data_IF_926986036330
#
_entry.id   IF_926986036330
#
_cell.length_a   1.000
_cell.length_b   1.000
_cell.length_c   1.000
_cell.angle_alpha   90.00
_cell.angle_beta   90.00
_cell.angle_gamma   90.00
#
_symmetry.space_group_name_H-M   'P 1'
#
loop_
_entity.id
_entity.type
_entity.pdbx_description
1 polymer ?
#
# COMPACT_ATOMS: atom_id res chain seq x y z
N UNK A 1 29.51 0.81 16.06
CA UNK A 1 28.76 -0.36 15.25
C UNK A 1 28.51 -1.25 15.90
N UNK A 2 28.76 -1.65 17.23
CA UNK A 2 28.21 -2.16 18.44
C UNK A 2 27.28 -1.26 19.49
N UNK A 3 26.86 -0.46 19.01
CA UNK A 3 26.44 0.47 20.05
C UNK A 3 24.66 0.51 19.47
N UNK A 4 24.62 0.63 18.36
CA UNK A 4 23.52 1.03 17.61
C UNK A 4 22.35 -0.59 17.61
N UNK A 5 23.20 -1.84 17.53
CA UNK A 5 22.77 -3.33 17.34
C UNK A 5 22.31 -3.22 19.44
N UNK A 6 22.55 -3.34 20.08
CA UNK A 6 22.48 -3.48 21.40
C UNK A 6 20.76 -2.26 21.58
N UNK A 7 20.44 -1.70 21.18
CA UNK A 7 18.82 -0.55 21.22
C UNK A 7 17.81 -1.22 20.32
N UNK A 8 18.30 -2.26 19.13
CA UNK A 8 17.58 -2.82 18.75
C UNK A 8 16.67 -3.92 19.41
N UNK A 9 17.79 -4.98 20.06
CA UNK A 9 17.55 -6.37 21.00
C UNK A 9 16.17 -5.61 22.25
N UNK A 10 16.77 -4.57 22.77
CA UNK A 10 16.09 -3.80 23.82
C UNK A 10 14.67 -3.45 23.53
N UNK A 11 14.22 -2.72 21.90
CA UNK A 11 13.27 -2.59 21.77
C UNK A 11 12.23 -3.90 21.17
N UNK A 12 13.27 -5.26 21.04
CA UNK A 12 12.37 -6.58 20.36
C UNK A 12 11.90 -7.03 21.65
N UNK A 13 13.27 -6.97 22.98
CA UNK A 13 12.51 -7.39 24.31
C UNK A 13 11.66 -6.94 24.90
N UNK A 14 11.32 -5.95 25.16
CA UNK A 14 10.63 -4.72 25.88
C UNK A 14 8.99 -5.16 24.45
N UNK A 15 8.62 -5.54 23.85
CA UNK A 15 7.36 -5.95 23.46
C UNK A 15 7.17 -7.24 23.62
N UNK A 16 7.80 -8.11 23.85
CA UNK A 16 7.60 -9.35 24.20
C UNK A 16 7.21 -9.89 25.28
N UNK A 17 7.38 -9.17 26.56
CA UNK A 17 7.11 -9.27 27.96
C UNK A 17 5.89 -8.89 28.57
N UNK A 18 4.30 -8.23 27.60
CA UNK A 18 3.60 -7.83 27.84
C UNK A 18 2.52 -8.64 27.28
N UNK A 19 2.76 -10.09 27.48
CA UNK A 19 1.48 -11.20 27.58
C UNK A 19 1.35 -11.94 28.49
N UNK A 20 1.79 -11.21 30.11
CA UNK A 20 0.69 -11.50 31.46
C UNK A 20 0.44 -10.59 32.34
N UNK A 21 -1.14 -10.54 31.73
CA UNK A 21 -1.96 -10.63 33.00
C UNK A 21 -3.32 -9.94 32.31
N UNK A 22 -4.23 -10.78 33.06
CA UNK A 22 -6.04 -10.03 33.04
C UNK A 22 -6.60 -10.74 31.42
N UNK A 23 -7.40 -11.74 31.50
CA UNK A 23 -8.30 -12.66 30.66
C UNK A 23 -9.58 -11.60 30.32
N UNK A 24 -9.06 -10.99 29.70
CA UNK A 24 -10.02 -9.77 28.95
C UNK A 24 -9.89 -10.70 27.08
N UNK A 25 -10.83 -10.53 26.40
CA UNK A 25 -10.66 -11.21 24.96
C UNK A 25 -9.88 -10.22 24.56
N UNK A 26 -8.31 -10.09 24.08
CA UNK A 26 -7.68 -9.34 22.97
C UNK A 26 -8.37 -9.23 22.02
N UNK A 27 -9.29 -8.48 21.50
CA UNK A 27 -9.00 -8.15 20.07
C UNK A 27 -7.94 -7.89 19.25
N UNK A 28 -7.03 -8.50 18.68
CA UNK A 28 -6.09 -8.61 17.76
C UNK A 28 -6.20 -6.81 17.30
N UNK A 29 -4.91 -6.37 17.54
CA UNK A 29 -4.72 -4.67 17.16
C UNK A 29 -4.88 -4.75 15.67
N UNK A 30 -5.49 -3.85 15.31
CA UNK A 30 -6.07 -3.81 13.69
C UNK A 30 -4.66 -3.13 12.91
N UNK A 31 -3.98 -3.58 12.12
CA UNK A 31 -2.94 -3.25 11.09
C UNK A 31 -3.54 -1.80 10.96
N UNK A 32 -2.53 -0.62 10.81
CA UNK A 32 -2.29 0.61 10.56
C UNK A 32 -1.41 1.00 9.53
N UNK A 33 -1.18 1.65 8.64
CA UNK A 33 0.10 2.26 8.28
C UNK A 33 0.40 3.46 9.25
N UNK A 34 1.37 4.03 9.03
CA UNK A 34 2.73 5.12 9.05
C UNK A 34 1.90 6.09 8.94
N UNK A 35 1.64 7.21 9.46
CA UNK A 35 0.95 8.75 9.73
C UNK A 35 1.98 9.58 8.18
N UNK A 36 2.85 9.43 7.96
CA UNK A 36 3.82 9.65 7.23
C UNK A 36 4.57 8.54 6.65
N UNK A 37 5.29 9.23 5.05
CA UNK A 37 4.55 10.00 4.21
C UNK A 37 3.36 10.39 3.59
N UNK A 38 3.03 11.44 3.23
CA UNK A 38 1.57 11.55 2.73
C UNK A 38 1.90 11.57 1.11
N UNK A 39 1.01 11.86 0.59
CA UNK A 39 0.73 11.43 -1.09
C UNK A 39 1.63 12.63 -1.41
N UNK A 40 1.86 13.85 -0.91
CA UNK A 40 2.48 15.01 -1.30
C UNK A 40 3.48 15.13 -0.67
N UNK A 41 4.19 14.50 -0.07
CA UNK A 41 5.66 14.07 0.87
C UNK A 41 6.22 12.99 -0.58
N UNK A 42 5.65 12.16 -1.04
CA UNK A 42 6.09 11.27 -1.95
C UNK A 42 6.38 11.83 -3.14
N UNK A 43 5.37 13.05 -3.62
CA UNK A 43 5.29 13.52 -5.18
C UNK A 43 6.65 14.27 -4.84
N UNK A 44 6.83 14.92 -3.86
CA UNK A 44 7.92 16.19 -3.54
C UNK A 44 9.11 15.28 -3.61
N UNK A 45 9.04 14.20 -3.34
CA UNK A 45 10.72 13.12 -3.04
C UNK A 45 11.04 12.54 -4.39
N UNK A 46 9.33 11.86 -5.28
CA UNK A 46 10.00 11.66 -6.28
C UNK A 46 10.36 13.05 -7.39
N UNK A 47 9.79 14.37 -7.60
CA UNK A 47 10.00 14.64 -8.27
C UNK A 47 11.35 15.38 -7.88
N UNK A 48 12.28 15.68 -6.92
CA UNK A 48 13.03 15.86 -6.15
C UNK A 48 14.01 15.08 -7.22
N UNK A 49 14.33 13.74 -7.03
CA UNK A 49 14.94 12.52 -7.62
C UNK A 49 15.03 12.83 -8.98
N UNK A 50 14.01 13.09 -9.69
CA UNK A 50 13.76 13.42 -10.71
C UNK A 50 14.43 14.20 -11.89
N UNK A 51 14.51 15.55 -10.79
CA UNK A 51 14.92 17.02 -11.38
C UNK A 51 16.64 16.62 -10.63
N UNK A 52 17.02 15.66 -10.07
CA UNK A 52 18.49 16.07 -9.69
C UNK A 52 19.18 15.02 -11.31
N UNK A 53 18.38 14.41 -11.67
CA UNK A 53 18.57 13.09 -12.63
C UNK A 53 18.33 14.01 -13.97
N UNK A 54 17.91 15.16 -14.10
CA UNK A 54 17.30 15.74 -15.50
C UNK A 54 16.42 14.38 -16.37
N UNK A 55 15.83 13.40 -15.25
CA UNK A 55 14.54 12.66 -15.93
C UNK A 55 13.21 12.98 -16.28
N UNK A 56 12.87 14.00 -16.56
CA UNK A 56 11.69 14.54 -16.64
C UNK A 56 11.56 14.55 -18.31
N UNK A 57 12.51 14.73 -18.70
CA UNK A 57 12.15 14.12 -20.15
C UNK A 57 11.63 12.99 -20.55
N UNK A 58 12.24 12.12 -20.08
CA UNK A 58 11.54 10.43 -20.18
C UNK A 58 10.14 9.99 -19.09
N UNK A 59 10.37 11.14 -18.57
CA UNK A 59 8.70 10.98 -17.30
C UNK A 59 7.29 11.37 -18.10
N UNK A 60 6.90 10.93 -19.38
CA UNK A 60 5.81 11.39 -20.09
C UNK A 60 4.70 10.68 -19.60
N UNK A 61 3.44 10.88 -20.00
CA UNK A 61 2.20 10.33 -19.19
C UNK A 61 2.18 8.74 -19.31
N UNK A 62 2.60 8.64 -20.68
CA UNK A 62 2.71 7.54 -21.08
C UNK A 62 3.61 5.99 -21.12
N UNK A 63 4.68 6.74 -20.58
CA UNK A 63 6.23 6.23 -20.41
C UNK A 63 5.47 5.68 -18.55
N UNK A 64 5.05 6.53 -18.21
CA UNK A 64 5.09 6.47 -16.61
C UNK A 64 4.31 5.69 -16.61
N UNK A 65 2.64 5.35 -17.23
CA UNK A 65 1.89 4.23 -17.74
C UNK A 65 2.40 2.75 -17.62
N UNK A 66 3.11 2.98 -18.78
CA UNK A 66 3.86 1.62 -18.84
C UNK A 66 4.80 1.10 -17.77
N UNK A 67 5.49 1.83 -17.16
CA UNK A 67 6.72 1.34 -15.98
C UNK A 67 5.03 1.08 -15.08
N UNK A 68 4.49 1.90 -14.52
CA UNK A 68 3.96 1.32 -13.21
C UNK A 68 2.94 -0.60 -13.90
N UNK A 69 2.87 -0.54 -14.84
CA UNK A 69 1.90 -1.92 -15.81
C UNK A 69 3.20 -2.71 -15.48
N UNK A 70 4.41 -2.30 -15.41
CA UNK A 70 5.87 -3.13 -15.16
C UNK A 70 5.68 -3.19 -13.98
N UNK A 71 5.93 -2.68 -13.13
CA UNK A 71 5.93 -2.66 -11.69
C UNK A 71 4.24 -3.64 -11.21
N UNK A 72 3.31 -3.63 -11.54
CA UNK A 72 2.24 -4.52 -11.63
C UNK A 72 2.60 -5.77 -11.82
N UNK A 73 3.02 -6.08 -13.13
CA UNK A 73 3.47 -7.15 -13.23
C UNK A 73 4.45 -7.97 -12.04
N UNK A 74 5.57 -6.89 -11.59
CA UNK A 74 6.43 -7.57 -10.80
C UNK A 74 5.99 -8.18 -9.47
N UNK A 75 4.77 -7.88 -8.43
CA UNK A 75 3.64 -7.75 -8.13
C UNK A 75 3.08 -8.54 -8.22
N UNK A 76 2.60 -9.11 -9.47
CA UNK A 76 2.11 -10.51 -10.01
C UNK A 76 2.86 -11.50 -9.99
N UNK A 77 3.93 -11.41 -10.34
CA UNK A 77 5.25 -12.45 -10.28
C UNK A 77 5.05 -13.07 -8.83
N UNK A 78 5.15 -11.90 -7.68
CA UNK A 78 5.41 -12.95 -6.43
C UNK A 78 4.51 -13.47 -5.84
N UNK A 79 3.12 -13.89 -6.47
CA UNK A 79 1.94 -14.60 -5.88
C UNK A 79 1.65 -15.27 -7.32
N UNK A 80 2.19 -15.33 -8.85
CA UNK A 80 1.57 -16.45 -9.58
C UNK A 80 1.83 -18.34 -8.84
N UNK A 81 2.87 -18.25 -8.56
CA UNK A 81 2.95 -20.08 -8.53
C UNK A 81 2.34 -20.63 -6.55
N UNK A 82 1.97 -19.33 -6.19
CA UNK A 82 1.25 -19.87 -4.80
C UNK A 82 0.13 -20.08 -4.67
N UNK A 83 -0.29 -21.23 -3.82
CA UNK A 83 -1.74 -21.23 -3.58
C UNK A 83 -2.87 -20.13 -3.20
N UNK A 84 -3.87 -20.85 -1.93
CA UNK A 84 -4.09 -19.24 -1.28
C UNK A 84 -3.41 -18.95 -0.42
N UNK A 85 -3.33 -17.42 -0.54
CA UNK A 85 -2.63 -16.90 0.51
C UNK A 85 -3.18 -15.96 1.68
N UNK A 86 -2.34 -16.41 2.41
CA UNK A 86 -3.52 -16.19 4.13
C UNK A 86 -2.89 -14.29 4.30
N UNK A 87 -3.97 -13.81 5.27
CA UNK A 87 -3.81 -12.25 5.66
C UNK A 87 -2.69 -12.87 6.62
N UNK A 88 -1.96 -10.95 6.22
CA UNK A 88 -0.75 -11.25 7.11
C UNK A 88 0.92 -12.16 6.57
N UNK A 89 0.39 -12.87 5.60
CA UNK A 89 1.19 -13.51 4.85
C UNK A 89 2.39 -14.69 5.90
N UNK A 90 1.40 -15.64 6.96
CA UNK A 90 2.39 -15.86 7.95
C UNK A 90 3.84 -17.07 7.55
N UNK A 91 2.99 -17.53 5.79
CA UNK A 91 4.19 -17.88 5.37
C UNK A 91 5.52 -17.44 4.08
N UNK A 92 5.67 -16.49 4.29
CA UNK A 92 6.46 -15.73 4.15
C UNK A 92 7.55 -15.49 4.71
N UNK A 93 8.80 -15.51 4.47
CA UNK A 93 10.14 -15.42 4.71
C UNK A 93 10.37 -13.50 4.44
N UNK A 94 11.09 -13.14 5.51
CA UNK A 94 11.21 -11.55 5.74
C UNK A 94 11.67 -11.21 4.39
N UNK A 95 12.32 -11.94 3.57
CA UNK A 95 13.11 -11.06 2.52
C UNK A 95 11.74 -11.00 1.43
N UNK A 96 11.00 -11.66 1.53
CA UNK A 96 9.95 -11.76 0.37
C UNK A 96 8.75 -10.76 0.63
N UNK A 97 8.64 -10.90 2.01
CA UNK A 97 7.70 -9.35 2.53
C UNK A 97 8.64 -8.30 2.02
N UNK A 98 9.73 -7.95 1.95
CA UNK A 98 11.04 -6.80 1.82
C UNK A 98 10.47 -6.67 0.43
N UNK A 99 10.50 -7.64 -0.71
CA UNK A 99 10.33 -7.82 -1.86
C UNK A 99 9.13 -7.14 -2.22
N UNK A 100 7.67 -7.41 -1.53
CA UNK A 100 6.82 -7.25 -1.80
C UNK A 100 6.50 -5.89 -1.62
N UNK A 101 7.00 -5.53 -0.40
CA UNK A 101 6.91 -3.91 0.15
C UNK A 101 7.56 -3.06 -1.03
N UNK A 102 8.84 -3.36 -1.70
CA UNK A 102 9.48 -2.53 -2.62
C UNK A 102 8.47 -2.46 -3.73
N UNK A 103 7.94 -3.76 -4.73
CA UNK A 103 7.30 -3.59 -5.70
C UNK A 103 5.93 -2.94 -5.92
N UNK A 104 5.31 -2.87 -4.47
CA UNK A 104 4.19 -2.25 -4.16
C UNK A 104 3.78 -0.65 -3.57
N UNK A 105 5.57 -0.22 -3.28
CA UNK A 105 6.01 1.15 -3.39
C UNK A 105 6.22 1.62 -4.94
N UNK A 106 6.55 0.63 -5.75
CA UNK A 106 7.38 1.11 -7.05
C UNK A 106 5.78 1.25 -8.07
N UNK A 107 4.75 0.60 -7.53
CA UNK A 107 3.38 1.03 -8.31
C UNK A 107 3.09 1.93 -7.55
N UNK A 108 3.11 2.65 -6.64
CA UNK A 108 2.70 3.62 -5.72
C UNK A 108 3.54 4.84 -6.50
N UNK A 109 4.54 4.85 -6.07
CA UNK A 109 5.47 5.74 -6.94
C UNK A 109 5.19 6.23 -8.28
N UNK A 110 4.87 5.63 -9.30
CA UNK A 110 4.63 5.64 -10.31
C UNK A 110 3.47 6.16 -10.94
N UNK A 111 1.84 5.84 -9.48
CA UNK A 111 1.00 6.30 -9.82
C UNK A 111 0.93 7.81 -9.84
N UNK A 112 1.34 8.02 -8.34
CA UNK A 112 1.39 9.37 -7.99
C UNK A 112 2.62 10.55 -8.83
N UNK A 113 3.27 9.61 -9.50
CA UNK A 113 3.71 10.79 -10.55
C UNK A 113 3.10 10.88 -11.88
N UNK A 114 2.17 10.19 -12.27
CA UNK A 114 1.55 9.74 -13.52
C UNK A 114 0.40 11.07 -12.96
N UNK A 115 -0.20 10.66 -11.76
CA UNK A 115 -0.52 12.05 -11.10
C UNK A 115 -0.58 13.36 -11.34
N UNK A 116 0.82 13.46 -10.70
CA UNK A 116 1.77 14.90 -11.03
C UNK A 116 1.91 15.18 -12.82
N UNK A 117 1.81 14.81 -13.32
CA UNK A 117 1.93 14.84 -14.94
C UNK A 117 1.19 14.89 -15.82
N UNK A 118 -0.47 14.61 -14.68
CA UNK A 118 -1.53 14.96 -15.45
C UNK A 118 -2.27 15.61 -14.90
N UNK A 119 -1.57 16.58 -13.90
CA UNK A 119 -2.44 17.82 -13.14
C UNK A 119 -3.81 16.89 -12.96
N UNK A 120 -3.58 15.97 -11.94
CA UNK A 120 -4.59 15.27 -10.79
C UNK A 120 -4.21 15.13 -9.42
N UNK A 121 -4.83 15.85 -8.67
CA UNK A 121 -4.96 15.87 -7.19
C UNK A 121 -5.69 14.73 -6.84
N UNK A 122 -4.41 13.62 -6.49
CA UNK A 122 -4.61 12.28 -6.55
C UNK A 122 -5.70 11.83 -4.84
N UNK A 123 -5.41 12.97 -4.11
CA UNK A 123 -5.96 12.67 -2.75
C UNK A 123 -6.78 12.75 -2.89
N UNK A 124 -7.45 14.02 -3.69
CA UNK A 124 -9.11 14.29 -3.55
C UNK A 124 -9.71 13.82 -4.59
N UNK A 125 -9.22 13.47 -5.56
CA UNK A 125 -9.93 11.80 -6.73
C UNK A 125 -10.31 11.44 -6.02
N UNK A 126 -9.58 10.20 -4.83
CA UNK A 126 -9.56 9.79 -4.16
C UNK A 126 -11.20 9.75 -3.30
N UNK A 127 -11.08 11.44 -2.61
CA UNK A 127 -12.43 11.18 -1.72
C UNK A 127 -13.30 11.36 -2.43
N UNK A 128 -13.56 11.96 -3.62
CA UNK A 128 -14.59 11.53 -5.03
C UNK A 128 -15.01 10.59 -5.16
N UNK A 129 -14.07 9.41 -5.45
CA UNK A 129 -14.14 8.47 -6.02
C UNK A 129 -15.22 7.28 -5.05
N UNK A 130 -14.51 7.63 -3.84
CA UNK A 130 -15.11 7.10 -2.68
C UNK A 130 -16.73 7.35 -2.18
N UNK A 131 -16.54 8.67 -2.56
CA UNK A 131 -18.08 9.22 -2.43
C UNK A 131 -19.06 8.18 -3.25
N UNK A 132 -18.67 8.06 -4.78
CA UNK A 132 -19.02 7.54 -5.84
C UNK A 132 -19.34 6.31 -5.53
N UNK A 133 -18.63 5.56 -4.94
CA UNK A 133 -18.53 3.83 -4.59
C UNK A 133 -19.42 3.55 -3.30
N UNK A 134 -19.39 4.91 -2.63
CA UNK A 134 -20.96 4.14 -1.46
C UNK A 134 -22.18 4.50 -1.70
N UNK A 135 -22.18 5.88 -2.60
CA UNK A 135 -23.78 5.57 -3.48
C UNK A 135 -23.82 4.07 -4.69
N UNK A 136 -22.94 3.74 -5.09
CA UNK A 136 -23.14 2.68 -5.81
C UNK A 136 -23.27 1.60 -5.33
N UNK A 137 -22.42 1.29 -4.24
CA UNK A 137 -22.46 0.02 -3.11
C UNK A 137 -22.76 0.49 -1.77
N UNK A 138 -24.42 1.09 -1.59
CA UNK A 138 -24.52 0.89 -0.18
C UNK A 138 -24.92 -0.19 0.66
N UNK A 139 -24.85 0.00 1.59
CA UNK A 139 -24.06 -1.19 2.59
C UNK A 139 -25.57 -1.86 2.83
N UNK A 140 -26.82 -1.48 3.12
CA UNK A 140 -27.94 -2.07 3.26
C UNK A 140 -28.17 -2.82 2.04
N UNK A 141 -27.99 -2.90 1.20
CA UNK A 141 -27.97 -3.74 -0.31
C UNK A 141 -26.78 -4.90 -0.20
N UNK A 142 -25.37 -4.46 0.28
CA UNK A 142 -24.49 -5.24 0.11
C UNK A 142 -23.80 -5.95 1.30
N UNK A 143 -24.11 -5.52 2.15
CA UNK A 143 -23.24 -6.31 3.70
C UNK A 143 -23.58 -7.84 3.49
N UNK A 144 -22.41 -8.22 3.38
CA UNK A 144 -21.88 -9.72 3.62
C UNK A 144 -21.86 -10.36 1.75
N UNK A 145 -22.25 -9.75 1.13
CA UNK A 145 -22.49 -9.62 -0.66
C UNK A 145 -21.55 -9.47 -1.37
N UNK A 146 -20.64 -10.06 -2.27
CA UNK A 146 -19.67 -9.55 -3.24
C UNK A 146 -20.53 -9.04 -4.46
N UNK A 147 -21.93 -9.29 -4.62
CA UNK A 147 -22.84 -9.23 -5.88
C UNK A 147 -22.87 -8.28 -6.31
N UNK A 148 -22.56 -7.81 -7.77
CA UNK A 148 -22.19 -6.34 -8.68
C UNK A 148 -23.34 -5.55 -8.45
N UNK A 149 -22.94 -4.41 -8.97
CA UNK A 149 -24.79 -3.45 -8.36
C UNK A 149 -25.50 -3.68 -9.82
N UNK A 150 -25.40 -4.04 -10.68
CA UNK A 150 -26.21 -4.96 -11.36
C UNK A 150 -27.46 -5.81 -11.01
N UNK A 151 -27.17 -6.34 -9.82
CA UNK A 151 -27.63 -8.03 -9.58
C UNK A 151 -28.93 -7.08 -8.29
N UNK A 152 -28.99 -5.81 -8.18
CA UNK A 152 -29.61 -5.84 -7.14
C UNK A 152 -31.06 -5.81 -7.72
N UNK A 153 -32.11 -6.46 -7.56
CA UNK A 153 -33.26 -6.33 -7.76
C UNK A 153 -34.16 -5.50 -6.35
N UNK A 154 -34.81 -4.87 -7.13
CA UNK A 154 -35.81 -3.67 -5.99
C UNK A 154 -36.79 -4.61 -5.40
#
# INVERSE_FOLDING_TARGET
MEKLEADEDNLYQSKSNFALQNGGTVRPERFTFSPEPSFENIRRLQAQFTDERDWNQFHQPRNLLLAMVGEVGEVAELFQWRGEVAEGLPDWTESEREHLAHELSDVLIYLVELAEKCHVDLPQAVLRKMALNRLKYPASKVHGSAKKYTEYKD
#
